data_IF_950000137915
#
_entry.id   IF_950000137915
#
_cell.length_a   1.000
_cell.length_b   1.000
_cell.length_c   1.000
_cell.angle_alpha   90.00
_cell.angle_beta   90.00
_cell.angle_gamma   90.00
#
_symmetry.space_group_name_H-M   'P 1'
#
loop_
_entity.id
_entity.type
_entity.pdbx_description
1 polymer ?
#
# COMPACT_ATOMS: atom_id res chain seq x y z
N UNK A 1 -5.09 1.98 1.16
CA UNK A 1 -4.97 1.10 2.79
C UNK A 1 -5.39 -0.25 2.86
N UNK A 2 -6.27 -0.75 1.95
CA UNK A 2 -6.57 -2.48 1.93
C UNK A 2 -5.96 -3.53 2.36
N UNK A 3 -4.59 -3.42 2.04
CA UNK A 3 -3.65 -4.59 2.40
C UNK A 3 -3.37 -4.46 4.47
N UNK A 4 -3.78 -3.15 4.35
CA UNK A 4 -3.56 -3.15 6.70
C UNK A 4 -4.94 -3.18 6.95
N UNK A 5 -5.85 -2.93 6.55
CA UNK A 5 -7.06 -3.25 7.12
C UNK A 5 -7.90 -3.79 6.40
N UNK A 6 -7.39 -4.66 5.75
CA UNK A 6 -8.63 -5.58 4.94
C UNK A 6 -9.95 -4.74 4.19
N UNK A 7 -9.55 -3.53 3.75
CA UNK A 7 -11.22 -2.75 3.00
C UNK A 7 -10.68 -3.08 1.82
N UNK A 8 -11.71 -3.10 1.14
CA UNK A 8 -11.80 -3.17 -0.66
C UNK A 8 -10.81 -1.62 -1.55
N UNK A 9 -10.14 -2.09 -2.55
CA UNK A 9 -9.26 -1.04 -2.93
C UNK A 9 -10.42 -0.33 -3.19
N UNK A 10 -9.62 1.41 -3.11
CA UNK A 10 -10.07 2.61 -2.94
C UNK A 10 -10.26 3.49 -4.77
N UNK A 11 -9.25 2.58 -5.60
CA UNK A 11 -9.53 3.03 -6.81
C UNK A 11 -8.82 2.01 -7.45
N UNK A 12 -8.71 1.96 -8.59
CA UNK A 12 -8.19 1.30 -10.14
C UNK A 12 -7.14 1.51 -10.11
N UNK A 13 -6.46 0.53 -10.31
CA UNK A 13 -4.82 0.37 -10.67
C UNK A 13 -4.95 0.38 -12.62
N UNK A 14 -4.56 1.07 -13.46
CA UNK A 14 -4.71 1.06 -15.13
C UNK A 14 -2.68 1.37 -15.54
N UNK A 15 -2.78 0.10 -16.09
CA UNK A 15 -1.73 -0.18 -16.93
C UNK A 15 -1.55 0.71 -18.41
N UNK A 16 -1.00 1.68 -18.23
CA UNK A 16 -0.60 3.23 -19.47
C UNK A 16 0.21 2.49 -20.74
N UNK A 17 1.00 1.39 -20.38
CA UNK A 17 1.92 0.93 -20.97
C UNK A 17 2.01 -0.54 -20.59
N UNK A 18 2.70 -1.34 -21.98
CA UNK A 18 2.59 -2.80 -21.63
C UNK A 18 3.50 -3.28 -20.24
N UNK A 19 3.17 -3.80 -19.54
CA UNK A 19 3.36 -3.98 -17.85
C UNK A 19 3.29 -5.16 -16.94
N UNK A 20 4.63 -5.44 -16.83
CA UNK A 20 4.19 -7.22 -16.32
C UNK A 20 4.50 -6.84 -15.00
N UNK A 21 3.91 -7.85 -13.84
CA UNK A 21 3.76 -7.69 -12.43
C UNK A 21 4.09 -9.08 -11.50
N UNK A 22 4.76 -9.20 -11.17
CA UNK A 22 4.82 -9.93 -9.71
C UNK A 22 3.76 -10.03 -8.86
N UNK A 23 3.19 -10.96 -8.98
CA UNK A 23 1.76 -10.86 -7.56
C UNK A 23 2.06 -11.60 -6.23
N UNK A 24 1.65 -10.90 -5.39
CA UNK A 24 1.74 -11.70 -4.31
C UNK A 24 0.40 -11.93 -3.58
N UNK A 25 -0.33 -13.18 -3.40
CA UNK A 25 -1.48 -13.13 -2.93
C UNK A 25 -1.46 -12.99 -1.44
N UNK A 26 -2.84 -12.81 -0.65
CA UNK A 26 -2.99 -12.77 0.58
C UNK A 26 -2.39 -13.86 1.40
N UNK A 27 -1.98 -14.86 0.38
CA UNK A 27 -2.50 -16.37 1.05
C UNK A 27 -0.88 -16.35 1.02
N UNK A 28 -0.14 -16.20 -0.07
CA UNK A 28 0.93 -16.46 0.04
C UNK A 28 2.03 -15.68 1.01
N UNK A 29 1.10 -14.53 1.33
CA UNK A 29 2.02 -13.67 2.93
C UNK A 29 1.81 -13.96 3.54
N UNK A 30 0.86 -14.43 3.84
CA UNK A 30 0.23 -15.15 5.43
C UNK A 30 1.09 -16.53 5.71
N UNK A 31 1.24 -17.18 4.71
CA UNK A 31 2.05 -18.39 4.86
C UNK A 31 3.44 -17.67 5.23
N UNK A 32 4.11 -17.20 5.15
CA UNK A 32 5.48 -16.32 4.91
C UNK A 32 5.36 -15.56 6.19
N UNK A 33 4.34 -15.32 6.30
CA UNK A 33 4.36 -14.04 7.79
C UNK A 33 4.33 -14.94 8.92
N UNK A 34 3.52 -16.10 8.99
CA UNK A 34 3.56 -17.38 9.85
C UNK A 34 5.03 -17.96 9.96
N UNK A 35 5.38 -18.09 8.81
CA UNK A 35 6.45 -18.87 8.97
C UNK A 35 7.63 -17.91 9.71
N UNK A 36 7.54 -16.97 9.12
CA UNK A 36 8.75 -15.89 9.32
C UNK A 36 8.40 -14.22 10.08
N UNK A 37 7.73 -14.36 11.42
CA UNK A 37 7.03 -13.30 11.84
C UNK A 37 8.21 -11.59 11.76
N UNK A 38 9.21 -12.08 11.26
CA UNK A 38 10.29 -10.58 11.14
C UNK A 38 9.98 -10.51 9.81
N UNK A 39 9.81 -10.79 9.16
CA UNK A 39 9.37 -10.56 7.14
C UNK A 39 7.94 -10.25 7.07
N UNK A 40 7.31 -10.73 8.13
CA UNK A 40 6.01 -10.03 8.34
C UNK A 40 5.81 -8.80 8.90
N UNK A 41 6.06 -8.64 9.69
CA UNK A 41 6.21 -7.31 10.81
C UNK A 41 7.24 -6.43 9.90
N UNK A 42 8.22 -6.66 9.25
CA UNK A 42 8.89 -5.83 8.32
C UNK A 42 8.16 -5.22 7.05
N UNK A 43 7.63 -5.85 6.18
CA UNK A 43 6.68 -5.46 5.36
C UNK A 43 5.65 -4.68 5.77
N UNK A 44 4.81 -4.97 6.93
CA UNK A 44 3.58 -4.34 7.54
C UNK A 44 4.02 -2.39 7.92
N UNK A 45 5.62 -2.80 8.68
CA UNK A 45 5.85 -1.11 9.07
C UNK A 45 6.00 -0.39 7.90
N UNK A 46 6.71 -1.42 6.95
CA UNK A 46 7.26 -0.62 5.63
C UNK A 46 6.15 0.17 5.02
N UNK A 47 5.35 -0.79 4.58
CA UNK A 47 3.92 -0.62 3.99
C UNK A 47 3.34 0.51 4.72
N UNK A 48 3.02 1.05 5.88
CA UNK A 48 2.76 1.89 6.76
C UNK A 48 3.32 3.04 6.73
N UNK A 49 4.39 2.92 6.34
CA UNK A 49 5.43 4.38 6.89
C UNK A 49 5.10 5.26 5.03
N UNK A 50 4.99 3.91 4.50
CA UNK A 50 4.62 4.29 3.28
C UNK A 50 3.35 5.14 2.12
N UNK A 51 2.42 4.25 3.57
CA UNK A 51 1.19 4.82 2.82
C UNK A 51 0.90 6.26 3.91
N UNK A 52 1.37 6.54 5.63
CA UNK A 52 1.39 7.84 6.06
C UNK A 52 2.27 9.18 5.36
N UNK A 53 2.86 8.69 4.58
CA UNK A 53 4.30 9.61 3.64
C UNK A 53 3.21 10.18 2.63
N UNK A 54 2.65 9.10 1.57
CA UNK A 54 2.06 9.49 0.93
C UNK A 54 0.68 10.22 1.02
N UNK A 55 -0.10 9.83 2.59
CA UNK A 55 -1.22 10.36 2.89
C UNK A 55 -1.04 12.15 3.22
N UNK A 56 -0.13 12.64 4.25
CA UNK A 56 0.68 13.83 3.93
C UNK A 56 0.98 14.88 3.06
N UNK A 57 1.50 14.13 1.98
CA UNK A 57 1.94 14.33 0.49
C UNK A 57 0.48 15.37 0.37
N UNK A 58 -0.23 14.37 -0.07
CA UNK A 58 -2.16 14.30 -0.88
C UNK A 58 -2.73 15.62 0.34
N UNK A 59 -2.28 15.65 1.98
CA UNK A 59 -3.66 16.23 2.40
C UNK A 59 -2.44 18.03 2.13
N UNK A 60 -1.11 17.89 1.63
CA UNK A 60 -0.63 18.91 2.20
C UNK A 60 -0.59 20.05 0.51
N UNK A 61 -1.01 19.01 -0.95
CA UNK A 61 -1.34 19.07 -2.09
C UNK A 61 -2.84 19.56 -2.26
N UNK A 62 -3.86 19.14 -1.60
CA UNK A 62 -5.24 19.53 -1.58
C UNK A 62 -5.73 20.82 -0.66
N UNK A 63 -4.94 21.31 0.25
CA UNK A 63 -4.60 22.15 1.12
C UNK A 63 -3.69 23.78 -0.27
N UNK A 64 -2.93 23.73 -0.44
CA UNK A 64 -2.44 24.54 -1.40
C UNK A 64 -3.30 24.42 -2.64
N UNK A 65 -3.95 23.53 -3.17
CA UNK A 65 -5.03 23.97 -4.26
C UNK A 65 -6.50 24.46 -3.62
N UNK A 66 -6.95 24.44 -2.41
CA UNK A 66 -7.89 25.27 -1.64
C UNK A 66 -7.00 26.21 -1.39
N UNK A 67 -6.58 27.38 -1.24
CA UNK A 67 -5.90 28.05 -0.61
C UNK A 67 -5.14 29.09 -1.78
N UNK A 68 -5.75 28.47 -2.90
CA UNK A 68 -5.50 29.36 -4.40
C UNK A 68 -6.30 29.64 -5.19
#
# INVERSE_FOLDING_TARGET
MAFLDHSVRSADAVALTPTDLYALSRASFDTVADERPAVGKRVFTRLARALAIRLRQTDAELRALEES
#
